data_IF_597961775850
#
_entry.id   IF_597961775850
#
_cell.length_a   1.000
_cell.length_b   1.000
_cell.length_c   1.000
_cell.angle_alpha   90.00
_cell.angle_beta   90.00
_cell.angle_gamma   90.00
#
_symmetry.space_group_name_H-M   'P 1'
#
loop_
_entity.id
_entity.type
_entity.pdbx_description
1 polymer ?
#
# COMPACT_ATOMS: atom_id res chain seq x y z
N UNK A 1 23.30 -10.21 -11.91
CA UNK A 1 22.69 -9.24 -11.42
C UNK A 1 21.35 -9.24 -12.02
N UNK A 2 20.38 -9.80 -12.19
CA UNK A 2 19.08 -9.54 -13.14
C UNK A 2 18.23 -8.36 -12.97
N UNK A 3 18.63 -7.40 -13.80
CA UNK A 3 17.90 -5.97 -14.15
C UNK A 3 16.04 -6.06 -14.29
N UNK A 4 15.98 -7.39 -14.35
CA UNK A 4 14.13 -7.80 -14.99
C UNK A 4 13.27 -7.89 -13.54
N UNK A 5 14.24 -8.03 -12.10
CA UNK A 5 13.05 -7.93 -11.49
C UNK A 5 12.60 -6.89 -10.31
N UNK A 6 13.02 -5.33 -11.08
CA UNK A 6 12.81 -3.73 -10.85
C UNK A 6 11.53 -3.27 -11.21
N UNK A 7 10.82 -3.76 -11.80
CA UNK A 7 10.20 -3.24 -13.09
C UNK A 7 8.31 -3.64 -12.54
N UNK A 8 8.13 -4.76 -12.22
CA UNK A 8 6.37 -5.07 -12.00
C UNK A 8 6.05 -5.21 -10.44
N UNK A 9 4.45 -4.14 -10.31
CA UNK A 9 4.08 -4.53 -8.91
C UNK A 9 3.63 -5.72 -9.11
N UNK A 10 4.29 -6.49 -8.39
CA UNK A 10 3.81 -8.25 -7.78
C UNK A 10 2.14 -7.65 -8.16
N UNK A 11 1.67 -9.02 -8.73
CA UNK A 11 0.46 -8.95 -8.88
C UNK A 11 -0.48 -8.76 -7.80
N UNK A 12 -0.85 -8.31 -7.11
CA UNK A 12 -1.79 -7.79 -6.32
C UNK A 12 -3.28 -7.71 -7.03
N UNK A 13 -3.64 -8.82 -6.52
CA UNK A 13 -4.93 -9.28 -6.13
C UNK A 13 -6.25 -8.45 -5.52
N UNK A 14 -6.11 -6.94 -5.41
CA UNK A 14 -6.68 -6.16 -4.46
C UNK A 14 -8.20 -6.60 -4.96
N UNK A 15 -9.13 -7.01 -3.98
CA UNK A 15 -10.29 -7.64 -4.04
C UNK A 15 -11.25 -6.35 -3.49
N UNK A 16 -10.47 -5.21 -3.06
CA UNK A 16 -11.74 -4.29 -2.62
C UNK A 16 -11.99 -3.65 -4.44
N UNK A 17 -13.18 -3.19 -4.20
CA UNK A 17 -13.43 -2.06 -5.35
C UNK A 17 -13.02 -0.48 -5.31
N UNK A 18 -12.88 -0.01 -6.07
CA UNK A 18 -11.98 1.57 -5.67
C UNK A 18 -12.89 2.91 -4.46
N UNK A 19 -14.31 2.37 -4.53
CA UNK A 19 -15.49 2.90 -3.72
C UNK A 19 -15.07 2.01 -2.46
N UNK A 20 -14.62 1.02 -1.83
CA UNK A 20 -14.13 0.64 -0.32
C UNK A 20 -12.81 1.19 -0.28
N UNK A 21 -11.81 1.14 -1.11
CA UNK A 21 -10.60 2.10 -0.78
C UNK A 21 -11.09 3.46 -0.39
N UNK A 22 -11.71 3.91 -1.32
CA UNK A 22 -12.15 5.29 -0.84
C UNK A 22 -12.58 5.80 0.01
N UNK A 23 -13.55 4.46 0.81
CA UNK A 23 -14.34 4.44 2.17
C UNK A 23 -13.17 4.45 3.68
N UNK A 24 -13.09 2.91 3.13
CA UNK A 24 -11.08 2.87 3.86
C UNK A 24 -10.52 3.72 4.46
N UNK A 25 -10.04 4.83 3.14
CA UNK A 25 -9.40 5.93 3.42
C UNK A 25 -10.07 7.11 4.65
N UNK A 26 -11.21 7.03 4.02
CA UNK A 26 -11.85 8.14 4.83
C UNK A 26 -12.04 7.30 6.61
N UNK A 27 -12.08 6.46 6.72
CA UNK A 27 -11.69 5.86 8.30
C UNK A 27 -10.58 6.16 8.77
N UNK A 28 -9.35 6.33 8.12
CA UNK A 28 -7.99 6.15 8.48
C UNK A 28 -7.87 7.44 9.40
N UNK A 29 -7.53 7.16 10.89
CA UNK A 29 -7.48 8.04 11.89
C UNK A 29 -6.13 8.97 11.51
N UNK A 30 -4.79 8.05 10.98
CA UNK A 30 -3.43 8.40 10.81
C UNK A 30 -3.22 8.48 8.93
N UNK A 31 -2.56 9.83 8.94
CA UNK A 31 -1.69 10.23 7.80
C UNK A 31 -1.11 9.02 6.88
N UNK A 32 -0.09 8.00 7.54
CA UNK A 32 0.51 6.65 7.27
C UNK A 32 -0.60 5.74 6.93
N UNK A 33 -1.34 5.77 7.68
CA UNK A 33 -2.65 4.43 7.22
C UNK A 33 -3.14 5.15 6.32
N UNK A 34 -3.82 6.05 5.95
CA UNK A 34 -4.72 6.91 4.84
C UNK A 34 -3.18 6.57 3.60
N UNK A 35 -2.55 6.31 3.76
CA UNK A 35 -1.62 6.37 2.93
C UNK A 35 -0.80 5.37 2.45
N UNK A 36 -1.09 4.25 3.29
CA UNK A 36 -1.09 2.76 2.95
C UNK A 36 -2.71 2.82 1.73
N UNK A 37 -3.62 2.91 2.45
CA UNK A 37 -4.80 2.72 1.49
C UNK A 37 -4.57 3.33 0.50
N UNK A 38 -4.44 4.53 0.61
CA UNK A 38 -4.31 5.27 -0.94
C UNK A 38 -3.25 4.50 -1.91
N UNK A 39 -2.05 3.93 -1.59
CA UNK A 39 -0.95 3.58 -2.20
C UNK A 39 -2.00 2.28 -2.75
N UNK A 40 -2.80 1.28 -2.27
CA UNK A 40 -4.23 0.18 -2.93
C UNK A 40 -4.86 0.81 -3.64
N UNK A 41 -5.87 2.11 -3.30
CA UNK A 41 -6.32 2.42 -4.65
C UNK A 41 -5.26 2.93 -5.90
N UNK A 42 -4.90 3.54 -5.78
CA UNK A 42 -3.68 4.24 -7.17
C UNK A 42 -3.44 3.05 -8.06
N UNK A 43 -3.18 1.82 -7.27
CA UNK A 43 -3.16 0.41 -7.87
C UNK A 43 -4.07 -0.28 -8.06
N UNK A 44 -5.52 -0.24 -7.86
CA UNK A 44 -6.47 -0.70 -8.53
C UNK A 44 -6.86 0.13 -9.39
N UNK A 45 -7.01 1.33 -9.47
CA UNK A 45 -7.33 2.40 -10.81
C UNK A 45 -6.72 1.70 -11.78
N UNK A 46 -5.58 1.19 -11.75
CA UNK A 46 -4.60 1.14 -12.94
C UNK A 46 -4.04 2.14 -13.28
N UNK A 47 -3.93 3.19 -12.56
CA UNK A 47 -2.96 4.57 -12.88
C UNK A 47 -1.27 4.41 -12.84
N UNK A 48 -1.01 3.22 -12.20
CA UNK A 48 0.58 3.02 -11.68
C UNK A 48 0.88 1.76 -12.41
N UNK A 49 1.91 1.79 -13.38
CA UNK A 49 2.12 0.48 -13.65
C UNK A 49 3.17 -0.26 -13.29
N UNK A 50 4.10 0.70 -12.42
CA UNK A 50 5.63 0.59 -11.36
C UNK A 50 5.14 0.81 -9.85
N UNK A 51 6.25 0.33 -8.91
CA UNK A 51 6.66 0.35 -7.85
C UNK A 51 7.32 2.07 -7.78
N UNK A 52 7.93 2.21 -8.58
CA UNK A 52 8.60 3.32 -8.60
C UNK A 52 7.31 4.94 -8.99
N UNK A 53 6.75 4.29 -10.28
CA UNK A 53 6.04 5.92 -10.61
C UNK A 53 5.01 5.50 -9.65
N UNK A 54 4.57 4.97 -8.80
CA UNK A 54 4.10 4.85 -7.67
C UNK A 54 4.81 5.82 -6.10
N UNK A 55 5.58 5.37 -6.30
CA UNK A 55 6.65 5.86 -5.37
C UNK A 55 6.90 7.85 -5.39
N UNK A 56 6.82 8.14 -6.44
CA UNK A 56 6.63 9.11 -7.29
C UNK A 56 5.57 9.73 -6.45
N UNK A 57 4.21 9.40 -6.92
CA UNK A 57 3.00 9.85 -6.80
C UNK A 57 3.07 10.33 -5.46
N UNK A 58 3.18 9.02 -4.90
CA UNK A 58 2.90 9.13 -3.00
C UNK A 58 4.23 9.89 -2.50
N UNK A 59 5.03 10.67 -3.12
CA UNK A 59 5.84 11.69 -2.29
C UNK A 59 6.60 10.57 -1.60
N UNK A 60 6.97 8.99 -1.68
CA UNK A 60 7.99 8.16 -0.76
C UNK A 60 8.92 8.04 -1.40
N UNK A 61 9.59 7.42 -1.01
CA UNK A 61 10.69 5.99 -1.50
C UNK A 61 10.18 5.40 -1.73
N UNK A 62 10.86 4.18 -2.78
CA UNK A 62 10.48 2.96 -3.65
C UNK A 62 10.67 1.88 -2.38
N UNK A 63 12.09 2.07 -1.65
CA UNK A 63 11.77 0.80 -0.38
C UNK A 63 10.75 0.94 0.37
N UNK A 64 10.26 1.92 0.51
CA UNK A 64 9.14 1.98 1.71
C UNK A 64 8.02 1.26 1.14
N UNK A 65 7.43 1.14 -0.21
CA UNK A 65 6.16 1.35 -0.75
C UNK A 65 6.27 -0.08 -1.16
N UNK A 66 7.49 -1.00 -1.46
CA UNK A 66 7.75 -2.33 -1.32
C UNK A 66 7.33 -3.05 -0.42
N UNK A 67 7.71 -2.45 0.80
CA UNK A 67 7.33 -2.78 2.37
C UNK A 67 6.12 -2.97 2.40
N UNK A 68 5.38 -2.03 2.38
CA UNK A 68 3.78 -2.12 2.66
C UNK A 68 3.55 -3.00 1.47
N UNK A 69 3.66 -2.97 0.09
CA UNK A 69 3.05 -4.14 -0.91
C UNK A 69 3.07 -5.28 -0.03
N UNK A 70 4.70 -5.62 0.24
CA UNK A 70 5.19 -6.95 0.56
C UNK A 70 3.87 -7.26 1.91
N UNK A 71 4.07 -6.50 3.00
CA UNK A 71 3.31 -6.64 4.42
C UNK A 71 1.46 -6.62 3.72
N UNK A 72 1.28 -6.49 2.77
CA UNK A 72 -0.32 -6.38 2.42
C UNK A 72 -0.54 -7.74 1.60
N UNK A 73 0.76 -8.30 0.68
CA UNK A 73 0.32 -9.72 0.38
C UNK A 73 0.73 -11.22 1.15
N UNK A 74 1.49 -10.71 2.31
CA UNK A 74 1.82 -11.52 3.06
C UNK A 74 0.34 -11.85 4.40
N UNK A 75 -0.63 -10.45 4.41
CA UNK A 75 -1.04 -10.54 5.64
C UNK A 75 -2.84 -10.78 4.82
N UNK A 76 -2.88 -10.52 3.89
CA UNK A 76 -3.76 -10.96 2.85
C UNK A 76 -4.04 -12.62 2.94
N UNK A 77 -3.00 -13.46 2.99
CA UNK A 77 -2.94 -14.67 3.03
C UNK A 77 -3.34 -14.99 4.77
N UNK A 78 -2.95 -14.54 5.60
CA UNK A 78 -3.51 -14.62 7.19
C UNK A 78 -4.42 -14.35 7.53
N UNK A 79 -5.19 -13.25 7.02
CA UNK A 79 -6.56 -12.56 7.62
C UNK A 79 -7.19 -11.59 6.36
N UNK A 80 -8.66 -11.51 6.30
CA UNK A 80 -9.05 -10.28 5.09
C UNK A 80 -9.28 -9.00 5.47
N UNK A 81 -9.37 -8.99 7.15
CA UNK A 81 -9.65 -7.70 7.71
C UNK A 81 -8.60 -6.91 7.86
N UNK A 82 -7.21 -7.14 7.78
CA UNK A 82 -6.14 -6.42 8.01
C UNK A 82 -6.06 -4.64 7.82
N UNK A 83 -6.48 -4.14 7.05
CA UNK A 83 -6.83 -2.89 7.29
C UNK A 83 -7.50 -2.08 7.90
N UNK A 84 -8.50 -2.82 8.34
CA UNK A 84 -9.81 -2.33 9.25
C UNK A 84 -8.93 -2.03 10.77
N UNK A 85 -8.22 -2.68 11.07
CA UNK A 85 -7.89 -2.62 12.91
C UNK A 85 -6.52 -1.92 12.79
N UNK A 86 -5.76 -1.03 11.65
CA UNK A 86 -4.57 -0.41 12.33
C UNK A 86 -4.10 0.83 12.41
N UNK A 87 -5.16 0.72 13.87
CA UNK A 87 -5.43 2.04 14.34
C UNK A 87 -4.48 2.45 15.41
N UNK A 88 -3.49 3.45 15.24
CA UNK A 88 -2.41 4.16 16.49
C UNK A 88 -1.37 3.18 16.98
N UNK A 89 -0.65 2.37 16.38
CA UNK A 89 0.56 1.85 16.87
C UNK A 89 1.86 1.91 16.48
N UNK A 90 1.99 1.37 15.31
CA UNK A 90 3.71 1.29 14.17
C UNK A 90 3.74 3.03 14.08
N UNK A 91 3.34 4.14 14.02
CA UNK A 91 3.52 5.32 13.29
C UNK A 91 4.42 5.95 14.39
N UNK A 92 4.81 5.80 15.69
CA UNK A 92 5.29 6.66 16.70
C UNK A 92 7.08 6.03 16.66
N UNK A 93 7.40 5.41 16.08
CA UNK A 93 8.56 4.86 16.15
C UNK A 93 9.31 4.81 14.93
N UNK A 94 9.12 6.00 13.88
CA UNK A 94 10.14 6.36 12.83
C UNK A 94 10.71 7.10 12.50
N UNK A 95 10.59 8.11 13.30
CA UNK A 95 11.68 9.45 13.43
C UNK A 95 12.52 9.60 14.57
N UNK A 96 13.10 8.27 14.66
CA UNK A 96 14.58 8.55 15.75
C UNK A 96 15.38 7.71 14.58
#
# INVERSE_FOLDING_TARGET
MDKLAMLVVPEIDIVESVEDLKELMKQQKSSLAYAKVQSLYFLKMGEVETVRHLAVLMGRGERTIHRWLSKFLQKKEESSDYYLKETHQEDRKRFR
#
